data_IF_710454439587
#
_entry.id   IF_710454439587
#
_cell.length_a   1.000
_cell.length_b   1.000
_cell.length_c   1.000
_cell.angle_alpha   90.00
_cell.angle_beta   90.00
_cell.angle_gamma   90.00
#
_symmetry.space_group_name_H-M   'P 1'
#
loop_
_entity.id
_entity.type
_entity.pdbx_description
1 polymer ?
#
# COMPACT_ATOMS: atom_id res chain seq x y z
N UNK A 1 -0.39 -12.79 -0.79
CA UNK A 1 -0.16 -11.40 -0.01
C UNK A 1 -0.10 -10.03 -1.23
N UNK A 2 -1.11 -9.55 -1.02
CA UNK A 2 -0.79 -8.12 -1.90
C UNK A 2 -0.94 -6.83 -0.87
N UNK A 3 -0.46 -5.71 -1.56
CA UNK A 3 -0.12 -4.51 -0.87
C UNK A 3 -0.59 -3.65 -2.31
N UNK A 4 -1.84 -2.59 -1.67
CA UNK A 4 -2.36 -1.92 -2.50
C UNK A 4 -1.67 -0.73 -2.24
N UNK A 5 -1.04 0.43 -2.71
CA UNK A 5 -0.56 1.96 -2.46
C UNK A 5 -1.71 2.70 -3.40
N UNK A 6 -2.15 4.02 -2.99
CA UNK A 6 -2.89 4.70 -3.41
C UNK A 6 -2.04 6.27 -3.02
N UNK A 7 -2.69 6.77 -4.20
CA UNK A 7 -1.53 8.07 -4.63
C UNK A 7 -2.49 8.99 -5.60
N UNK A 8 -2.23 10.35 -4.83
CA UNK A 8 -2.31 11.16 -6.11
C UNK A 8 -0.96 11.19 -7.13
N UNK A 9 -1.13 11.64 -8.83
CA UNK A 9 -0.68 11.01 -10.29
C UNK A 9 1.04 11.69 -9.79
N UNK A 10 0.58 13.18 -9.25
CA UNK A 10 1.89 13.76 -9.09
C UNK A 10 3.13 13.75 -8.19
N UNK A 11 2.45 12.63 -7.03
CA UNK A 11 2.73 13.33 -5.79
C UNK A 11 3.56 12.10 -5.09
N UNK A 12 3.80 10.61 -5.89
CA UNK A 12 4.85 9.65 -5.19
C UNK A 12 5.81 9.28 -6.02
N UNK A 13 5.64 9.12 -7.82
CA UNK A 13 6.59 8.16 -8.68
C UNK A 13 7.92 8.75 -8.72
N UNK A 14 8.59 9.81 -7.61
CA UNK A 14 9.68 9.72 -7.58
C UNK A 14 10.40 9.47 -6.69
N UNK A 15 9.63 9.33 -4.88
CA UNK A 15 10.02 9.25 -4.00
C UNK A 15 10.56 8.57 -3.45
N UNK A 16 12.19 8.39 -3.13
CA UNK A 16 12.94 7.27 -2.44
C UNK A 16 12.02 6.08 -1.77
N UNK A 17 11.37 6.91 -0.91
CA UNK A 17 10.44 5.92 0.11
C UNK A 17 9.61 5.02 -0.40
N UNK A 18 8.95 5.31 -1.63
CA UNK A 18 8.37 4.42 -2.49
C UNK A 18 9.23 3.54 -2.67
N UNK A 19 10.39 3.77 -3.83
CA UNK A 19 11.20 2.65 -4.47
C UNK A 19 11.81 1.66 -3.04
N UNK A 20 12.10 2.17 -1.87
CA UNK A 20 12.23 1.43 -0.84
C UNK A 20 10.96 0.35 -0.14
N UNK A 21 9.88 1.33 -0.49
CA UNK A 21 8.73 0.41 0.41
C UNK A 21 8.82 -0.99 -1.10
N UNK A 22 8.92 -0.75 -2.05
CA UNK A 22 8.88 -1.50 -3.27
C UNK A 22 9.61 -2.56 -3.09
N UNK A 23 11.17 -2.56 -2.59
CA UNK A 23 11.71 -3.56 -2.64
C UNK A 23 11.33 -3.93 -1.36
N UNK A 24 11.08 -3.45 -0.42
CA UNK A 24 10.57 -4.15 1.34
C UNK A 24 9.48 -5.18 0.75
N UNK A 25 8.07 -4.76 0.14
CA UNK A 25 7.27 -5.58 -0.21
C UNK A 25 7.24 -6.81 -1.32
N UNK A 26 8.56 -6.82 -1.96
CA UNK A 26 9.04 -7.61 -2.96
C UNK A 26 9.87 -8.92 -2.69
N UNK A 27 10.75 -8.38 -1.33
CA UNK A 27 11.94 -9.13 -0.34
C UNK A 27 10.77 -9.96 0.63
N UNK A 28 9.61 -9.61 0.77
CA UNK A 28 8.51 -10.05 1.52
C UNK A 28 7.37 -10.84 0.80
N UNK A 29 7.92 -11.20 -0.51
CA UNK A 29 6.67 -11.87 -1.39
C UNK A 29 5.45 -11.62 -1.54
N UNK A 30 5.38 -10.04 -1.33
CA UNK A 30 4.02 -9.12 -1.64
C UNK A 30 3.99 -8.50 -2.99
N UNK A 31 3.08 -8.83 -3.37
CA UNK A 31 2.41 -8.22 -4.73
C UNK A 31 2.42 -6.95 -4.64
N UNK A 32 2.48 -6.12 -5.37
CA UNK A 32 2.20 -4.51 -5.46
C UNK A 32 1.45 -4.63 -6.64
N UNK A 33 0.17 -3.33 -6.25
CA UNK A 33 -0.51 -2.93 -6.79
C UNK A 33 -0.64 -1.32 -6.56
N UNK A 34 -0.59 -0.84 -7.62
CA UNK A 34 -0.30 1.12 -7.12
C UNK A 34 -1.63 1.55 -8.17
N UNK A 35 -2.61 2.39 -7.21
CA UNK A 35 -3.88 2.85 -8.10
C UNK A 35 -3.97 4.53 -7.58
N UNK A 36 -3.87 5.59 -8.19
CA UNK A 36 -4.00 6.26 -8.64
C UNK A 36 -5.61 7.32 -8.28
N UNK A 37 -5.81 7.61 -7.06
CA UNK A 37 -7.04 8.03 -6.39
C UNK A 37 -8.07 8.97 -7.65
N UNK A 38 -7.56 9.62 -8.29
CA UNK A 38 -8.28 10.31 -9.41
C UNK A 38 -9.18 9.72 -10.34
N UNK A 39 -8.76 8.02 -10.61
CA UNK A 39 -9.35 7.14 -11.54
C UNK A 39 -10.08 7.06 -10.57
N UNK A 40 -11.02 6.02 -11.72
CA UNK A 40 -12.38 5.40 -11.34
C UNK A 40 -12.42 4.25 -10.50
N UNK A 41 -11.14 3.78 -10.79
CA UNK A 41 -10.59 2.33 -10.21
C UNK A 41 -10.24 2.53 -8.77
N UNK A 42 -9.34 3.46 -8.90
CA UNK A 42 -8.58 3.99 -7.66
C UNK A 42 -9.68 4.88 -6.70
N UNK A 43 -10.26 5.70 -6.74
CA UNK A 43 -11.27 6.08 -6.21
C UNK A 43 -12.16 4.80 -5.47
N UNK A 44 -12.79 3.99 -6.21
CA UNK A 44 -13.63 3.33 -5.57
C UNK A 44 -13.04 2.38 -4.51
N UNK A 45 -11.69 2.13 -4.70
CA UNK A 45 -10.73 0.80 -4.31
C UNK A 45 -10.57 1.71 -2.48
N UNK A 46 -10.53 3.08 -2.65
CA UNK A 46 -10.10 3.99 -1.86
C UNK A 46 -11.17 3.87 -0.69
N UNK A 47 -12.63 4.24 -1.49
CA UNK A 47 -13.55 4.37 -0.45
C UNK A 47 -13.61 3.11 0.11
N UNK A 48 -13.48 1.78 -0.84
CA UNK A 48 -14.02 0.68 -0.27
C UNK A 48 -12.72 0.60 1.22
N UNK A 49 -11.92 0.98 0.85
CA UNK A 49 -10.76 0.31 1.99
C UNK A 49 -10.38 1.67 3.58
N UNK A 50 -11.65 2.50 2.82
CA UNK A 50 -11.64 3.88 3.93
C UNK A 50 -10.47 4.55 3.99
N UNK A 51 -9.65 4.81 2.74
CA UNK A 51 -8.95 6.06 2.52
C UNK A 51 -9.09 7.35 3.22
N UNK A 52 -8.50 8.02 3.55
CA UNK A 52 -8.83 9.22 4.36
C UNK A 52 -7.46 10.30 4.11
N UNK A 53 -6.77 9.81 3.93
CA UNK A 53 -5.36 11.00 3.77
C UNK A 53 -4.33 9.81 2.76
N UNK A 54 -3.67 10.61 2.00
CA UNK A 54 -2.35 10.07 0.87
C UNK A 54 -0.91 10.56 1.69
N UNK A 55 -0.22 9.56 1.15
CA UNK A 55 0.27 8.34 0.39
C UNK A 55 -0.63 7.27 1.58
N UNK A 56 -1.47 6.00 1.01
CA UNK A 56 -2.11 5.12 1.45
C UNK A 56 -1.78 3.87 1.34
N UNK A 57 -0.96 3.16 2.15
CA UNK A 57 -0.80 1.62 1.90
C UNK A 57 -1.75 0.55 2.93
N UNK A 58 -2.42 -0.35 1.91
CA UNK A 58 -2.95 -1.21 2.52
C UNK A 58 -2.89 -2.85 2.24
N UNK A 59 -2.24 -3.81 3.07
CA UNK A 59 -1.85 -4.89 2.96
C UNK A 59 -3.35 -5.84 3.16
N UNK A 60 -3.44 -6.67 2.21
CA UNK A 60 -4.25 -7.87 2.35
C UNK A 60 -3.97 -9.32 2.05
N UNK A 61 -4.95 -10.03 2.20
CA UNK A 61 -4.01 -11.59 2.10
C UNK A 61 -5.31 -11.51 1.30
N UNK A 62 -4.86 -13.32 0.80
CA UNK A 62 -5.63 -13.88 -0.72
C UNK A 62 -6.98 -13.86 -0.64
N UNK A 63 -7.21 -13.69 0.40
CA UNK A 63 -8.87 -13.96 1.25
C UNK A 63 -9.52 -12.54 1.04
N UNK A 64 -8.74 -11.85 1.09
CA UNK A 64 -9.23 -10.10 1.24
C UNK A 64 -9.18 -9.30 2.39
N UNK A 65 -8.79 -10.66 3.52
CA UNK A 65 -8.75 -9.78 4.39
C UNK A 65 -7.54 -8.77 4.65
N UNK A 66 -7.56 -7.26 5.14
CA UNK A 66 -6.74 -6.44 5.87
C UNK A 66 -5.57 -7.22 6.60
N UNK A 67 -4.55 -6.96 6.46
CA UNK A 67 -3.30 -7.21 7.67
C UNK A 67 -2.68 -6.05 8.09
N UNK A 68 -2.12 -4.95 7.25
CA UNK A 68 -2.29 -3.55 7.76
C UNK A 68 -2.43 -2.74 6.77
N UNK A 69 -2.77 -1.32 7.55
CA UNK A 69 -3.39 -0.42 7.14
C UNK A 69 -2.84 1.25 7.58
N UNK A 70 -2.27 1.69 6.25
CA UNK A 70 -1.12 3.12 6.99
C UNK A 70 -2.04 4.25 6.22
N UNK A 71 -1.77 5.26 6.34
CA UNK A 71 -2.44 6.70 5.75
C UNK A 71 -1.93 7.83 6.11
N UNK A 72 -1.41 8.68 5.46
CA UNK A 72 -1.22 9.95 5.67
C UNK A 72 0.87 9.71 5.70
N UNK A 73 1.45 8.68 5.93
CA UNK A 73 2.52 8.02 5.80
C UNK A 73 3.02 6.95 5.06
N UNK A 74 3.99 6.73 4.52
CA UNK A 74 4.23 5.24 4.35
C UNK A 74 4.85 4.28 5.22
N UNK A 75 4.43 2.86 5.65
CA UNK A 75 4.95 2.16 6.73
C UNK A 75 7.00 2.09 6.83
N UNK A 76 6.82 1.94 7.67
CA UNK A 76 8.51 1.51 7.48
C UNK A 76 8.74 -0.26 7.32
N UNK A 77 10.13 -0.59 7.26
CA UNK A 77 10.24 -2.06 6.86
C UNK A 77 9.72 -2.93 7.86
N UNK A 78 10.28 -2.35 9.32
CA UNK A 78 9.79 -3.22 10.12
C UNK A 78 8.10 -3.39 10.43
N UNK A 79 7.20 -2.26 10.42
CA UNK A 79 5.77 -2.36 9.93
C UNK A 79 5.34 -2.87 9.31
N UNK A 80 6.37 -2.98 8.15
CA UNK A 80 5.71 -4.06 6.69
C UNK A 80 6.17 -5.42 7.17
N UNK A 81 7.27 -5.48 7.89
CA UNK A 81 7.55 -7.45 8.25
C UNK A 81 6.69 -7.79 9.28
N UNK A 82 6.15 -7.28 10.13
CA UNK A 82 5.14 -7.30 10.81
C UNK A 82 3.63 -7.50 9.92
N UNK A 83 3.42 -7.02 9.35
CA UNK A 83 1.70 -6.94 8.95
C UNK A 83 1.66 -8.44 7.98
N UNK A 84 2.89 -8.20 6.83
CA UNK A 84 3.20 -9.78 6.38
C UNK A 84 2.97 -10.67 7.71
N UNK A 85 2.93 -11.05 8.06
CA UNK A 85 2.60 -12.01 9.23
C UNK A 85 3.62 -12.82 9.00
N UNK A 86 5.16 -12.58 9.18
CA UNK A 86 5.46 -13.46 8.92
C UNK A 86 6.04 -14.55 9.87
N UNK A 87 6.08 -15.84 9.11
CA UNK A 87 5.55 -16.65 10.57
C UNK A 87 6.94 -17.49 10.98
#
# INVERSE_FOLDING_TARGET
MKAIIFSKKDSIGDSSEVKKLLQTLRANGVTLESYDVDSVRGAQLAETYGVMDLPAVVVITEEGKVQGFWQGSLPSEGEISQSVGYI
#
